data_IF_332803973710
#
_entry.id   IF_332803973710
#
_cell.length_a   1.000
_cell.length_b   1.000
_cell.length_c   1.000
_cell.angle_alpha   90.00
_cell.angle_beta   90.00
_cell.angle_gamma   90.00
#
_symmetry.space_group_name_H-M   'P 1'
#
loop_
_entity.id
_entity.type
_entity.pdbx_description
1 polymer ?
#
# COMPACT_ATOMS: atom_id res chain seq x y z
N UNK A 1 14.67 4.07 -24.70
CA UNK A 1 14.63 4.51 -23.33
C UNK A 1 12.22 4.45 -22.98
N UNK A 2 11.85 4.65 -23.85
CA UNK A 2 10.03 4.54 -23.56
C UNK A 2 10.24 3.07 -23.16
N UNK A 3 10.22 1.98 -24.01
CA UNK A 3 9.86 0.47 -23.80
C UNK A 3 10.25 -0.46 -22.55
N UNK A 4 11.40 0.36 -21.80
CA UNK A 4 12.38 0.00 -20.16
C UNK A 4 11.21 0.70 -19.84
N UNK A 5 11.15 2.21 -19.62
CA UNK A 5 9.94 2.63 -18.55
C UNK A 5 8.61 1.55 -18.65
N UNK A 6 8.00 1.19 -20.16
CA UNK A 6 6.74 0.67 -20.07
C UNK A 6 6.88 -0.57 -19.17
N UNK A 7 8.08 -1.21 -19.14
CA UNK A 7 8.08 -2.78 -18.36
C UNK A 7 8.59 -2.54 -17.23
N UNK A 8 9.02 -1.71 -16.48
CA UNK A 8 9.68 -1.43 -15.38
C UNK A 8 8.54 -1.02 -14.55
N UNK A 9 7.64 0.16 -15.34
CA UNK A 9 6.64 0.56 -14.73
C UNK A 9 5.04 -0.35 -14.48
N UNK A 10 5.30 -1.50 -15.29
CA UNK A 10 4.08 -2.72 -15.49
C UNK A 10 5.07 -3.32 -14.29
N UNK A 11 5.54 -3.98 -14.03
CA UNK A 11 6.80 -4.59 -13.56
C UNK A 11 6.31 -4.56 -11.71
N UNK A 12 6.49 -2.82 -11.60
CA UNK A 12 6.50 -2.65 -10.26
C UNK A 12 4.88 -2.38 -10.26
N UNK A 13 4.31 -1.67 -10.72
CA UNK A 13 2.56 -1.51 -10.57
C UNK A 13 1.60 -2.94 -10.29
N UNK A 14 2.25 -3.64 -11.10
CA UNK A 14 1.61 -4.70 -10.25
C UNK A 14 2.35 -6.07 -9.55
N UNK A 15 3.07 -5.33 -8.62
CA UNK A 15 3.47 -5.77 -7.53
C UNK A 15 4.60 -6.71 -7.85
N UNK A 16 5.71 -6.99 -9.01
CA UNK A 16 6.39 -7.96 -9.72
C UNK A 16 5.53 -9.50 -9.82
N UNK A 17 4.03 -9.04 -10.23
CA UNK A 17 3.10 -9.91 -11.02
C UNK A 17 2.26 -10.24 -9.56
N UNK A 18 2.09 -9.93 -8.47
CA UNK A 18 1.23 -10.14 -7.76
C UNK A 18 -0.14 -9.75 -8.17
N UNK A 19 -0.67 -8.53 -8.92
CA UNK A 19 -1.00 -7.90 -9.10
C UNK A 19 -2.46 -8.95 -10.39
N UNK A 20 -1.00 -9.87 -10.66
CA UNK A 20 -2.14 -10.70 -11.76
C UNK A 20 -2.78 -12.50 -11.30
N UNK A 21 -2.42 -12.54 -10.02
CA UNK A 21 -3.28 -13.09 -8.98
C UNK A 21 -4.45 -13.26 -9.37
N UNK A 22 -4.68 -14.56 -9.36
CA UNK A 22 -6.37 -15.20 -10.04
C UNK A 22 -7.86 -14.79 -9.54
N UNK A 23 -7.26 -14.67 -8.29
CA UNK A 23 -8.52 -14.37 -6.76
C UNK A 23 -7.71 -13.46 -5.87
N UNK A 24 -8.55 -12.45 -5.73
CA UNK A 24 -8.05 -11.46 -4.48
C UNK A 24 -6.44 -10.71 -4.55
N UNK A 25 -6.01 -10.31 -5.75
CA UNK A 25 -4.50 -9.88 -6.29
C UNK A 25 -4.37 -8.90 -5.46
N UNK A 26 -5.18 -7.87 -4.66
CA UNK A 26 -5.32 -6.91 -3.46
C UNK A 26 -4.79 -7.53 -2.61
N UNK A 27 -5.49 -8.74 -2.15
CA UNK A 27 -5.15 -9.22 -0.90
C UNK A 27 -3.90 -10.29 -0.98
N UNK A 28 -3.43 -10.78 -1.55
CA UNK A 28 -2.39 -11.21 -2.40
C UNK A 28 -1.03 -10.63 -2.15
N UNK A 29 -1.32 -9.36 -2.64
CA UNK A 29 -0.60 -7.76 -2.51
C UNK A 29 0.15 -7.48 -1.13
N UNK A 30 -1.07 -7.31 -0.30
CA UNK A 30 -1.19 -7.40 0.63
C UNK A 30 -0.72 -7.89 2.03
N UNK A 31 -0.77 -9.43 1.16
CA UNK A 31 -0.32 -10.74 2.29
C UNK A 31 1.95 -10.71 2.12
N UNK A 32 1.86 -10.51 0.62
CA UNK A 32 3.27 -10.21 0.45
C UNK A 32 3.77 -8.90 1.07
N UNK A 33 3.34 -7.95 1.12
CA UNK A 33 3.59 -6.83 1.57
C UNK A 33 3.81 -6.63 3.08
N UNK A 34 2.76 -7.03 3.94
CA UNK A 34 3.42 -7.63 5.06
C UNK A 34 4.70 -8.56 5.78
N UNK A 35 4.72 -9.48 4.97
CA UNK A 35 5.42 -10.93 5.27
C UNK A 35 7.06 -9.96 4.63
N UNK A 36 7.04 -9.28 3.74
CA UNK A 36 8.27 -8.35 3.59
C UNK A 36 8.72 -7.72 4.07
N UNK A 37 7.71 -6.52 5.29
CA UNK A 37 7.59 -5.83 5.73
C UNK A 37 8.14 -6.73 7.27
N UNK A 38 7.59 -7.67 7.58
CA UNK A 38 7.48 -8.32 8.92
C UNK A 38 9.30 -8.94 8.69
N UNK A 39 9.80 -9.29 7.70
CA UNK A 39 11.11 -9.94 7.71
C UNK A 39 11.99 -9.08 7.18
N UNK A 40 12.09 -7.78 7.26
CA UNK A 40 12.71 -7.14 6.88
C UNK A 40 13.85 -6.58 7.98
N UNK A 41 14.77 -5.60 8.25
CA UNK A 41 15.80 -5.63 9.11
C UNK A 41 15.62 -3.93 9.51
N UNK A 42 14.44 -2.93 8.38
CA UNK A 42 13.91 -2.08 9.05
C UNK A 42 13.58 -1.79 10.10
N UNK A 43 13.54 -1.03 11.24
CA UNK A 43 12.97 -0.79 12.48
C UNK A 43 11.24 0.37 12.07
N UNK A 44 10.66 -0.07 12.38
CA UNK A 44 9.32 0.58 11.96
C UNK A 44 9.18 2.46 12.26
N UNK A 45 10.07 2.83 12.95
CA UNK A 45 10.46 4.01 13.36
C UNK A 45 11.58 4.68 13.05
N UNK A 46 11.93 3.86 12.08
CA UNK A 46 13.98 4.41 11.38
C UNK A 46 13.26 5.29 10.27
N UNK A 47 14.26 6.04 9.86
CA UNK A 47 14.05 7.09 8.76
C UNK A 47 14.47 6.04 7.35
N UNK A 48 14.92 4.91 7.32
CA UNK A 48 14.49 4.18 5.85
C UNK A 48 13.57 3.77 6.02
N UNK A 49 12.94 3.45 6.85
CA UNK A 49 11.38 2.78 6.62
C UNK A 49 10.51 3.87 5.98
N UNK A 50 10.52 4.93 6.85
CA UNK A 50 9.69 6.06 6.07
C UNK A 50 9.65 6.57 4.46
N UNK A 51 12.03 6.79 4.44
CA UNK A 51 12.09 6.80 3.48
C UNK A 51 11.72 5.84 2.30
N UNK A 52 11.57 4.30 2.47
CA UNK A 52 10.80 3.69 1.62
C UNK A 52 9.44 3.36 1.44
N UNK A 53 8.60 4.24 2.33
CA UNK A 53 6.98 4.20 2.26
C UNK A 53 7.03 5.52 1.31
N UNK A 54 7.74 6.79 1.65
CA UNK A 54 7.58 7.73 0.55
C UNK A 54 8.47 8.00 -1.17
N UNK A 55 9.60 7.25 -0.75
CA UNK A 55 10.03 6.82 -2.14
C UNK A 55 8.78 5.86 -3.02
N UNK A 56 8.28 4.74 -1.78
CA UNK A 56 7.83 4.09 -2.71
C UNK A 56 6.56 4.34 -2.72
N UNK A 57 5.83 5.37 -2.47
CA UNK A 57 4.49 6.47 -3.24
C UNK A 57 4.94 6.97 -4.40
N UNK A 58 5.81 7.43 -4.54
CA UNK A 58 6.57 8.57 -5.47
C UNK A 58 6.64 7.85 -6.90
N UNK A 59 7.55 6.49 -6.47
CA UNK A 59 7.68 5.41 -7.76
C UNK A 59 6.34 4.73 -7.88
N UNK A 60 5.61 4.15 -7.20
CA UNK A 60 4.22 3.64 -7.59
C UNK A 60 3.38 4.87 -8.17
N UNK A 61 3.26 6.06 -7.83
CA UNK A 61 2.41 6.61 -8.66
C UNK A 61 2.36 6.85 -9.80
N UNK A 62 4.08 6.79 -10.20
CA UNK A 62 4.62 7.01 -11.74
C UNK A 62 4.14 5.30 -12.22
N UNK A 63 4.52 4.60 -11.69
CA UNK A 63 4.41 2.92 -12.49
C UNK A 63 2.22 2.45 -12.52
N UNK A 64 1.48 2.41 -11.44
CA UNK A 64 0.38 2.69 -11.58
C UNK A 64 -0.11 4.23 -12.61
N UNK A 65 0.30 5.02 -13.25
CA UNK A 65 0.46 5.70 -14.42
C UNK A 65 0.28 4.74 -15.45
N UNK A 66 1.09 3.86 -15.59
CA UNK A 66 1.65 3.48 -16.87
C UNK A 66 0.87 2.21 -16.78
N UNK A 67 -0.43 1.80 -16.01
CA UNK A 67 -1.35 0.51 -16.22
C UNK A 67 -2.29 1.22 -16.75
N UNK A 68 -2.83 2.34 -16.08
CA UNK A 68 -3.51 3.34 -16.94
C UNK A 68 -4.35 2.88 -18.12
N UNK A 69 -5.13 3.01 -18.82
CA UNK A 69 -5.97 3.26 -20.51
C UNK A 69 -7.20 3.50 -20.15
N UNK A 70 -7.58 4.52 -21.38
CA UNK A 70 -8.59 4.76 -21.81
C UNK A 70 -9.82 4.01 -21.58
N UNK A 71 -9.87 3.29 -21.36
CA UNK A 71 -11.27 1.81 -21.28
C UNK A 71 -10.81 1.69 -19.65
N UNK A 72 -9.52 1.53 -19.13
CA UNK A 72 -9.94 1.06 -17.65
C UNK A 72 -9.02 2.24 -16.75
N UNK A 73 -9.57 3.02 -15.93
CA UNK A 73 -9.02 4.24 -15.01
C UNK A 73 -8.14 3.68 -13.58
N UNK A 74 -8.71 2.33 -13.14
CA UNK A 74 -8.25 1.90 -11.84
C UNK A 74 -8.04 0.16 -11.95
N UNK A 75 -6.70 0.04 -13.00
CA UNK A 75 -6.85 -1.38 -13.43
C UNK A 75 -6.56 -1.97 -11.47
N UNK A 76 -7.66 -3.58 -11.55
CA UNK A 76 -7.50 -3.91 -10.48
C UNK A 76 -6.20 -4.68 -10.57
N UNK A 77 -5.19 -5.42 -10.93
CA UNK A 77 -3.83 -4.93 -11.43
C UNK A 77 -2.16 -4.58 -10.87
N UNK A 78 -3.47 -3.04 -10.68
CA UNK A 78 -2.65 -2.47 -9.87
C UNK A 78 -2.48 -2.64 -8.22
N UNK A 79 -1.33 -3.14 -7.91
CA UNK A 79 -1.35 -3.40 -6.84
C UNK A 79 -0.03 -2.80 -5.55
N UNK A 80 0.80 -1.87 -6.06
CA UNK A 80 1.77 -1.33 -5.37
C UNK A 80 1.40 -0.37 -4.12
N UNK A 81 0.16 0.66 -4.73
CA UNK A 81 -0.69 0.85 -3.45
C UNK A 81 -1.03 0.08 -1.91
N UNK A 82 -0.99 -1.07 -2.26
CA UNK A 82 -1.24 -2.00 -1.05
C UNK A 82 -0.23 -2.50 -0.32
N UNK A 83 0.71 -2.05 -0.95
CA UNK A 83 2.34 -2.18 -0.16
C UNK A 83 2.68 -0.68 0.35
N UNK A 84 2.09 0.27 0.05
CA UNK A 84 2.16 1.64 0.24
C UNK A 84 1.82 1.90 1.77
N UNK A 85 0.13 1.85 1.49
CA UNK A 85 -1.19 1.42 2.40
C UNK A 85 -0.39 0.51 3.98
N UNK A 86 -0.36 -0.60 3.29
CA UNK A 86 -0.30 -1.75 4.29
C UNK A 86 1.25 -1.49 5.80
N UNK A 87 2.12 -0.77 4.69
CA UNK A 87 3.45 -0.60 5.40
C UNK A 87 3.16 0.70 6.12
N UNK A 88 2.76 2.04 5.79
CA UNK A 88 2.35 2.72 6.39
C UNK A 88 1.51 2.95 7.50
N UNK A 89 0.54 1.91 7.53
CA UNK A 89 -0.39 1.44 8.37
C UNK A 89 0.69 0.77 9.80
N UNK A 90 1.55 0.19 9.60
CA UNK A 90 2.41 -0.64 10.15
C UNK A 90 3.69 0.31 11.03
N UNK A 91 4.05 1.89 10.60
CA UNK A 91 4.37 2.50 11.21
C UNK A 91 4.46 2.82 12.37
N UNK A 92 5.19 2.86 13.45
CA UNK A 92 5.68 3.50 14.72
C UNK A 92 4.40 1.69 15.32
N UNK A 93 4.31 0.78 15.15
CA UNK A 93 4.11 -0.55 15.46
C UNK A 93 5.29 -1.65 15.44
N UNK A 94 5.06 -1.99 16.82
CA UNK A 94 6.60 -3.40 17.34
C UNK A 94 6.04 -3.98 16.13
N UNK A 95 7.39 -4.73 15.37
CA UNK A 95 7.34 -6.20 14.69
C UNK A 95 6.83 -7.39 15.31
N UNK A 96 5.76 -7.08 15.87
CA UNK A 96 5.44 -8.65 16.42
C UNK A 96 4.47 -9.16 15.75
N UNK A 97 4.21 -10.17 15.75
CA UNK A 97 2.71 -11.31 14.85
C UNK A 97 1.45 -10.96 15.09
N UNK A 98 1.29 -10.54 16.56
CA UNK A 98 -0.29 -9.51 16.87
C UNK A 98 -0.37 -8.26 15.63
N UNK A 99 0.96 -8.03 15.79
CA UNK A 99 0.56 -6.18 15.60
C UNK A 99 0.43 -6.33 13.97
N UNK A 100 1.01 -7.04 13.59
CA UNK A 100 1.59 -7.28 12.12
C UNK A 100 0.66 -7.72 11.35
N UNK A 101 -0.42 -8.90 12.33
CA UNK A 101 -1.73 -9.00 12.07
C UNK A 101 -3.07 -8.78 12.32
N UNK A 102 -2.89 -7.55 13.13
CA UNK A 102 -3.91 -6.12 13.43
C UNK A 102 -3.63 -5.44 12.17
N UNK A 103 -2.33 -4.79 11.95
CA UNK A 103 -1.81 -3.93 10.75
C UNK A 103 -2.76 -4.38 9.11
N UNK A 104 -2.39 -6.38 9.16
CA UNK A 104 -3.01 -6.00 7.85
C UNK A 104 -4.57 -6.28 7.68
N UNK A 105 -5.17 -6.97 9.00
CA UNK A 105 -6.79 -7.02 9.15
C UNK A 105 -7.12 -5.34 9.06
N UNK A 106 -6.89 -4.35 9.73
CA UNK A 106 -7.10 -3.33 9.78
C UNK A 106 -7.10 -2.43 8.37
N UNK A 107 -5.80 -2.90 7.75
CA UNK A 107 -5.52 -1.96 6.95
C UNK A 107 -6.52 -2.69 5.33
N UNK A 108 -6.73 -3.49 5.81
CA UNK A 108 -7.77 -4.77 4.16
C UNK A 108 -9.08 -3.80 4.42
N UNK A 109 -9.62 -4.05 6.19
CA UNK A 109 -10.78 -3.39 6.24
C UNK A 109 -11.19 -1.97 6.06
N UNK A 110 -10.26 -0.77 6.08
CA UNK A 110 -10.33 -0.02 5.66
C UNK A 110 -10.09 0.38 4.20
N UNK A 111 -9.24 -0.41 3.52
CA UNK A 111 -9.80 -0.15 1.88
C UNK A 111 -10.61 -0.11 1.27
N UNK A 112 -11.00 -1.59 1.77
CA UNK A 112 -12.58 -2.17 1.04
C UNK A 112 -13.20 -1.43 1.69
N UNK A 113 -13.78 -1.03 2.52
CA UNK A 113 -14.65 0.39 3.12
C UNK A 113 -14.65 1.50 2.30
N UNK A 114 -13.23 2.29 3.00
CA UNK A 114 -13.45 3.15 2.54
C UNK A 114 -13.50 4.60 3.38
N UNK A 115 -14.06 4.69 4.62
CA UNK A 115 -14.93 5.24 5.20
C UNK A 115 -14.36 7.08 4.81
N UNK A 116 -15.21 8.30 4.75
CA UNK A 116 -15.00 9.09 5.12
C UNK A 116 -13.95 9.03 5.89
N UNK A 117 -12.23 9.91 5.53
CA UNK A 117 -12.06 10.98 4.76
C UNK A 117 -11.61 10.12 3.60
N UNK A 118 -11.34 8.84 3.48
CA UNK A 118 -10.38 7.98 2.95
C UNK A 118 -11.40 8.15 1.19
N UNK A 119 -12.63 7.80 1.31
CA UNK A 119 -13.22 8.11 -0.18
C UNK A 119 -12.88 9.36 -1.12
N UNK A 120 -12.45 10.42 0.03
CA UNK A 120 -12.22 12.01 -0.86
C UNK A 120 -11.19 11.44 -2.43
N UNK A 121 -9.90 11.02 -1.76
CA UNK A 121 -8.81 10.89 -2.24
C UNK A 121 -9.04 9.75 -3.73
N UNK A 122 -10.10 9.25 -3.74
CA UNK A 122 -10.49 8.39 -5.37
C UNK A 122 -11.11 9.37 -6.46
N UNK A 123 -11.22 10.64 -5.85
CA UNK A 123 -10.98 11.88 -6.56
C UNK A 123 -9.73 12.69 -7.46
N UNK A 124 -8.52 12.00 -6.91
CA UNK A 124 -7.80 12.15 -7.35
C UNK A 124 -7.29 11.38 -8.83
N UNK A 125 -6.55 12.34 -9.99
CA UNK A 125 -6.62 11.32 -11.37
C UNK A 125 -5.26 10.79 -10.96
N UNK A 126 -5.66 9.32 -12.23
CA UNK A 126 -4.70 8.65 -12.71
C UNK A 126 -3.97 7.35 -11.50
N UNK A 127 -2.71 7.61 -11.50
CA UNK A 127 -2.03 7.09 -10.51
C UNK A 127 -2.01 7.09 -9.06
N UNK A 128 -2.05 8.96 -8.87
CA UNK A 128 -1.96 9.63 -7.63
C UNK A 128 -3.15 9.22 -7.46
N UNK A 129 -4.15 9.36 -7.79
CA UNK A 129 -5.88 8.72 -7.38
C UNK A 129 -5.83 7.05 -6.61
N UNK A 130 -5.17 6.20 -7.73
CA UNK A 130 -4.76 4.44 -7.04
C UNK A 130 -3.87 4.66 -5.76
N UNK A 131 -2.95 5.25 -5.53
CA UNK A 131 -1.95 5.27 -4.55
C UNK A 131 -2.43 6.11 -3.21
N UNK A 132 -3.08 7.15 -2.93
CA UNK A 132 -3.31 8.05 -2.38
C UNK A 132 -4.61 7.65 -1.52
N UNK A 133 -5.64 7.10 -2.02
CA UNK A 133 -6.57 6.32 -1.36
C UNK A 133 -5.55 5.42 -0.18
N UNK A 134 -5.48 4.27 -0.60
CA UNK A 134 -4.62 3.51 0.09
C UNK A 134 -3.71 3.84 1.07
N UNK A 135 -3.09 5.18 0.42
CA UNK A 135 -2.03 5.90 1.57
C UNK A 135 -2.98 6.33 2.51
N UNK A 136 -3.99 6.57 2.05
CA UNK A 136 -5.17 7.49 3.54
C UNK A 136 -5.25 6.59 4.32
N UNK A 137 -6.15 5.26 4.04
CA UNK A 137 -6.57 4.18 4.84
C UNK A 137 -5.37 3.67 5.59
N UNK A 138 -3.74 3.51 5.27
CA UNK A 138 -2.57 3.18 6.03
C UNK A 138 -2.54 4.22 6.95
N UNK A 139 -2.72 5.75 6.52
CA UNK A 139 -2.48 6.52 7.59
C UNK A 139 -3.33 6.19 8.63
N UNK A 140 -5.00 6.30 8.61
CA UNK A 140 -5.76 6.38 9.22
C UNK A 140 -6.18 5.10 10.25
N UNK A 141 -5.76 3.72 9.52
CA UNK A 141 -4.67 2.42 10.16
C UNK A 141 -3.69 2.19 11.14
N UNK A 142 -2.81 3.18 10.91
CA UNK A 142 -1.59 3.39 11.50
C UNK A 142 -1.68 4.22 12.60
N UNK A 143 -2.83 5.68 12.67
CA UNK A 143 -3.50 6.39 13.94
C UNK A 143 -3.87 5.36 14.73
N UNK A 144 -4.89 4.78 14.44
CA UNK A 144 -6.27 3.96 14.95
C UNK A 144 -5.33 3.03 15.90
N UNK A 145 -3.99 2.02 15.23
CA UNK A 145 -3.54 0.98 15.77
C UNK A 145 -2.34 1.44 17.00
N UNK A 146 -1.95 2.44 16.23
CA UNK A 146 -0.94 3.55 17.47
C UNK A 146 -1.82 3.53 18.85
N UNK A 147 -3.23 4.25 18.52
CA UNK A 147 -3.79 4.60 19.74
C UNK A 147 -3.83 3.52 21.26
N UNK A 148 -4.71 2.72 20.03
CA UNK A 148 -4.97 1.14 20.28
C UNK A 148 -3.40 1.00 21.46
N UNK A 149 -2.36 0.23 21.02
CA UNK A 149 -0.87 0.26 21.41
C UNK A 149 -0.46 1.06 22.99
N UNK A 150 -0.74 2.41 22.52
CA UNK A 150 -0.44 3.32 23.59
C UNK A 150 -1.26 2.73 25.03
N UNK A 151 -2.51 2.61 24.53
CA UNK A 151 -3.52 2.61 25.92
C UNK A 151 -3.15 1.19 26.15
N UNK A 152 -2.86 -0.06 25.82
CA UNK A 152 -2.01 -1.26 26.34
C UNK A 152 -0.76 -1.30 27.43
N UNK A 153 0.02 -0.11 26.79
CA UNK A 153 1.17 -0.33 27.17
C UNK A 153 1.22 1.26 27.95
#
# INVERSE_FOLDING_TARGET
MAVISRRAGWALGTGLGLGLAPIAPATVASLAAVLLYGFSPLNEDSVGFFLLCGVGFLVGTWACQTLITQADHDPKRAVWDEFIGLWVTCLFLPKTLPWLAAAFVVFRVLDIWKPWPIRRFERLPGGLGIMADDLAAGAVGAVGLNAVYRILN
#
